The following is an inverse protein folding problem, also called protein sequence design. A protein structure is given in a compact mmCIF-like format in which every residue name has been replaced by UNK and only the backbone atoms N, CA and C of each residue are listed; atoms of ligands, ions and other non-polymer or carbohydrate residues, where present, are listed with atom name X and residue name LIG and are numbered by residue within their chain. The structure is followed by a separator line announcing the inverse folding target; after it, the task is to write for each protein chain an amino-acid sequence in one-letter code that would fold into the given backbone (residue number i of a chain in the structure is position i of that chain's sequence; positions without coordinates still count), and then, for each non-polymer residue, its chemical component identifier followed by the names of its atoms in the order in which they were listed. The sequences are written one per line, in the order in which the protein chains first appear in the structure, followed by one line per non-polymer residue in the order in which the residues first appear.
data_IF_653597949709
#
_entry.id   IF_653597949709
#
_cell.length_a   1.000
_cell.length_b   1.000
_cell.length_c   1.000
_cell.angle_alpha   90.00
_cell.angle_beta   90.00
_cell.angle_gamma   90.00
#
_symmetry.space_group_name_H-M   'P 1'
#
loop_
_entity.id
_entity.type
_entity.pdbx_description
1 polymer ?
#
# COMPACT_ATOMS: atom_id res chain seq x y z
N UNK A 1 17.29 -10.46 -11.74
CA UNK A 1 15.56 -10.97 -11.83
C UNK A 1 15.30 -11.28 -10.49
N UNK A 2 14.61 -10.33 -9.72
CA UNK A 2 14.08 -10.27 -8.14
C UNK A 2 12.38 -11.05 -8.42
N UNK A 3 11.88 -12.26 -8.55
CA UNK A 3 10.81 -12.84 -8.78
C UNK A 3 9.57 -11.60 -8.61
N UNK A 4 8.45 -11.45 -9.47
CA UNK A 4 7.58 -11.18 -8.76
C UNK A 4 6.87 -12.06 -7.97
N UNK A 5 6.65 -12.54 -6.62
CA UNK A 5 5.67 -13.40 -6.02
C UNK A 5 3.95 -12.72 -6.44
N UNK A 6 3.94 -13.22 -7.73
CA UNK A 6 2.44 -12.86 -8.27
C UNK A 6 1.49 -14.38 -6.96
N UNK A 7 1.55 -14.05 -6.23
CA UNK A 7 0.41 -14.56 -4.74
C UNK A 7 -0.58 -13.33 -5.26
N UNK A 8 -1.73 -13.74 -5.67
CA UNK A 8 -2.70 -13.21 -5.62
C UNK A 8 -3.44 -14.39 -4.19
N UNK A 9 -3.67 -13.58 -3.16
CA UNK A 9 -3.27 -14.39 -1.95
C UNK A 9 -4.25 -15.68 -1.87
N UNK A 10 -4.76 -17.07 -2.36
CA UNK A 10 -5.17 -17.72 -1.52
C UNK A 10 -4.59 -19.19 -1.17
N UNK A 11 -3.96 -19.57 -0.96
CA UNK A 11 -3.41 -20.65 -0.71
C UNK A 11 -3.32 -21.15 1.01
N UNK A 12 -4.74 -22.09 0.73
CA UNK A 12 -4.69 -22.49 2.54
C UNK A 12 -3.47 -23.87 2.71
N UNK A 13 -3.09 -23.46 3.88
CA UNK A 13 -2.40 -24.39 4.00
C UNK A 13 -0.90 -24.14 4.19
N UNK A 14 -0.30 -23.81 5.16
CA UNK A 14 1.47 -23.80 5.54
C UNK A 14 1.50 -22.62 6.71
N UNK A 15 1.28 -23.08 8.27
CA UNK A 15 1.14 -22.26 9.00
C UNK A 15 3.18 -22.15 9.90
N UNK A 16 3.29 -20.90 9.09
CA UNK A 16 4.69 -20.48 9.77
C UNK A 16 3.95 -19.50 10.18
N UNK A 17 4.53 -18.80 11.42
CA UNK A 17 4.01 -17.82 12.51
C UNK A 17 5.07 -16.57 11.41
N UNK A 18 3.96 -16.38 11.02
CA UNK A 18 4.82 -14.46 9.75
C UNK A 18 4.10 -13.47 11.29
N UNK A 19 5.77 -12.88 12.00
CA UNK A 19 5.98 -11.88 12.73
C UNK A 19 6.07 -11.40 11.53
N UNK A 20 4.58 -9.86 11.44
CA UNK A 20 4.39 -9.12 10.63
C UNK A 20 5.30 -7.49 11.87
N UNK A 21 6.08 -7.00 11.17
CA UNK A 21 6.44 -5.50 11.24
C UNK A 21 5.00 -4.62 11.71
N UNK A 22 5.19 -3.85 12.25
CA UNK A 22 3.35 -2.78 12.87
C UNK A 22 3.62 -2.35 11.39
N UNK A 23 2.61 -1.77 11.42
CA UNK A 23 2.41 -0.82 9.71
C UNK A 23 2.85 0.62 10.31
N UNK A 24 2.79 1.36 9.29
CA UNK A 24 3.26 3.11 9.87
C UNK A 24 2.12 3.61 10.10
N UNK A 25 1.77 4.65 10.71
CA UNK A 25 0.26 5.25 11.02
C UNK A 25 0.80 6.59 10.62
N UNK A 26 0.43 6.93 9.46
CA UNK A 26 0.47 8.25 8.96
C UNK A 26 -0.56 9.39 9.38
N UNK A 27 -0.45 10.46 9.82
CA UNK A 27 -1.78 11.98 9.81
C UNK A 27 -2.29 12.20 8.71
N UNK A 28 -2.77 13.04 8.61
CA UNK A 28 -3.17 13.74 7.75
C UNK A 28 -2.26 14.21 7.05
N UNK A 29 -1.32 15.22 7.90
CA UNK A 29 -0.37 16.29 7.40
C UNK A 29 0.41 15.60 6.76
N UNK A 30 0.93 14.10 7.87
CA UNK A 30 1.90 13.63 6.95
C UNK A 30 1.59 12.73 5.82
N UNK A 31 0.62 12.27 5.40
CA UNK A 31 0.22 12.13 4.32
C UNK A 31 -0.14 13.05 3.26
N UNK A 32 -0.39 14.02 3.14
CA UNK A 32 0.07 15.77 2.22
C UNK A 32 0.86 15.82 1.76
N UNK A 33 1.74 15.85 3.30
CA UNK A 33 3.36 15.96 3.12
C UNK A 33 4.11 14.89 2.06
N UNK A 34 3.63 13.85 2.27
CA UNK A 34 4.39 12.41 1.32
C UNK A 34 3.36 12.40 -0.48
N UNK A 35 2.70 12.59 -0.62
CA UNK A 35 2.40 12.62 -1.84
C UNK A 35 3.25 13.16 -2.50
N UNK A 36 3.40 12.32 -3.99
CA UNK A 36 3.53 12.60 -5.18
C UNK A 36 2.30 13.21 -6.54
N UNK A 37 2.69 14.35 -7.37
CA UNK A 37 2.07 14.59 -8.48
C UNK A 37 0.76 13.54 -9.18
N UNK A 38 1.44 12.15 -9.02
CA UNK A 38 1.22 11.18 -9.94
C UNK A 38 -0.29 10.53 -8.56
N UNK A 39 -0.11 10.99 -7.27
CA UNK A 39 -0.49 10.11 -6.07
C UNK A 39 -1.65 11.04 -5.59
N UNK A 40 -2.94 10.12 -4.74
CA UNK A 40 -3.81 11.17 -4.47
C UNK A 40 -4.24 10.41 -3.05
N UNK A 41 -4.45 11.28 -2.28
CA UNK A 41 -5.00 11.26 -0.61
C UNK A 41 -6.74 10.84 -0.72
N UNK A 42 -6.97 9.61 -0.55
CA UNK A 42 -8.19 10.08 -0.18
C UNK A 42 -8.78 9.60 1.19
N UNK A 43 -9.22 10.42 1.83
CA UNK A 43 -10.06 10.87 2.86
C UNK A 43 -11.83 10.64 3.48
N UNK A 44 -11.59 9.54 4.27
CA UNK A 44 -12.72 8.98 4.81
C UNK A 44 -13.11 9.42 6.64
N UNK A 45 -14.03 9.74 7.22
CA UNK A 45 -14.37 10.30 8.61
C UNK A 45 -13.48 8.92 9.17
N UNK A 46 -13.46 8.01 8.90
CA UNK A 46 -12.86 6.90 9.34
C UNK A 46 -11.49 6.19 9.23
N UNK A 47 -11.10 6.78 7.98
CA UNK A 47 -9.69 6.59 7.39
C UNK A 47 -8.94 7.27 6.19
N UNK A 48 -7.84 7.42 6.74
CA UNK A 48 -6.81 8.09 5.47
C UNK A 48 -6.10 6.95 4.74
N UNK A 49 -5.92 7.18 2.87
CA UNK A 49 -5.17 6.09 2.28
C UNK A 49 -4.72 6.55 1.21
N UNK A 50 -3.80 6.32 1.24
CA UNK A 50 -2.51 6.81 -0.12
C UNK A 50 -2.70 5.81 -1.50
N UNK A 51 -3.20 6.32 -2.39
CA UNK A 51 -3.71 5.73 -4.03
C UNK A 51 -2.65 6.23 -4.89
N UNK A 52 -2.34 5.77 -6.12
CA UNK A 52 -1.69 6.00 -7.39
C UNK A 52 -3.15 6.61 -8.09
N UNK A 53 -2.92 7.74 -9.20
CA UNK A 53 -4.09 8.72 -9.71
C UNK A 53 -4.42 7.57 -11.01
N UNK A 54 -5.56 7.30 -11.22
CA UNK A 54 -5.88 6.36 -12.41
C UNK A 54 -5.42 6.73 -14.10
N UNK A 55 -5.14 5.60 -14.52
CA UNK A 55 -4.33 6.76 -15.75
C UNK A 55 -2.30 6.51 -15.17
N UNK A 56 -1.85 6.35 -14.24
CA UNK A 56 -0.67 6.36 -14.27
C UNK A 56 0.09 4.63 -14.90
N UNK A 57 0.89 4.38 -15.72
CA UNK A 57 1.37 3.86 -16.32
C UNK A 57 2.61 3.17 -15.23
N UNK A 58 2.51 2.35 -14.91
CA UNK A 58 3.62 1.97 -13.15
C UNK A 58 4.66 1.74 -14.26
N UNK A 59 5.74 2.19 -14.30
CA UNK A 59 6.83 2.08 -14.72
C UNK A 59 7.74 1.12 -14.06
N UNK A 60 8.03 0.10 -14.70
CA UNK A 60 8.67 -1.33 -13.98
C UNK A 60 10.22 -1.16 -13.16
#
# INVERSE_FOLDING_TARGET
AKGKKLTNMRASGSDEAVILTPPVQMSLEDCIAYINDDELVEVTPESIRLRKKAGVKLKA
#
